data_IF_486392011679
#
_entry.id   IF_486392011679
#
_cell.length_a   1.000
_cell.length_b   1.000
_cell.length_c   1.000
_cell.angle_alpha   90.00
_cell.angle_beta   90.00
_cell.angle_gamma   90.00
#
_symmetry.space_group_name_H-M   'P 1'
#
loop_
_entity.id
_entity.type
_entity.pdbx_description
1 polymer ?
#
# COMPACT_ATOMS: atom_id res chain seq x y z
N UNK A 1 -5.41 -1.31 14.91
CA UNK A 1 -4.82 -2.16 13.87
C UNK A 1 -5.41 -1.80 12.58
N UNK A 2 -6.39 -2.16 12.49
CA UNK A 2 -7.16 -1.23 11.28
C UNK A 2 -6.95 -0.30 10.57
N UNK A 3 -6.79 0.84 11.47
CA UNK A 3 -6.71 2.16 10.76
C UNK A 3 -5.66 2.68 10.50
N UNK A 4 -4.35 1.79 11.20
CA UNK A 4 -2.74 2.22 10.87
C UNK A 4 -3.02 1.41 9.10
N UNK A 5 -3.32 0.23 8.92
CA UNK A 5 -2.87 -0.37 7.64
C UNK A 5 -3.41 0.29 6.86
N UNK A 6 -4.89 0.95 6.91
CA UNK A 6 -5.24 1.99 5.68
C UNK A 6 -4.60 3.43 5.73
N UNK A 7 -4.11 3.87 7.00
CA UNK A 7 -3.52 4.98 6.96
C UNK A 7 -2.14 4.53 5.74
N UNK A 8 -1.42 3.84 5.47
CA UNK A 8 -0.84 2.91 5.12
C UNK A 8 -0.71 2.45 3.58
N UNK A 9 -2.08 2.05 3.51
CA UNK A 9 -2.43 2.38 2.18
C UNK A 9 -2.61 3.69 1.71
N UNK A 10 -3.37 4.33 2.29
CA UNK A 10 -3.43 5.96 1.61
C UNK A 10 -2.18 6.39 1.25
N UNK A 11 -0.57 6.47 2.17
CA UNK A 11 0.31 6.72 2.34
C UNK A 11 1.07 6.30 1.19
N UNK A 12 0.54 4.88 0.95
CA UNK A 12 1.67 4.28 -0.22
C UNK A 12 0.93 4.99 -2.00
N UNK A 13 -0.55 5.41 -2.10
CA UNK A 13 -0.99 5.68 -2.77
C UNK A 13 -0.71 7.16 -3.59
N UNK A 14 -1.12 8.07 -2.30
CA UNK A 14 -1.19 9.64 -2.48
C UNK A 14 -0.03 10.18 -1.37
N UNK A 15 0.85 9.56 -0.56
CA UNK A 15 1.68 9.76 -0.07
C UNK A 15 1.27 11.03 1.25
N UNK A 16 1.72 10.87 2.41
CA UNK A 16 1.57 11.48 4.08
C UNK A 16 0.95 12.46 3.84
N UNK A 17 0.84 13.57 3.24
CA UNK A 17 -0.33 14.66 3.15
C UNK A 17 -1.94 14.03 3.45
N UNK A 18 -2.29 12.99 2.95
CA UNK A 18 -3.35 12.08 2.65
C UNK A 18 -3.73 11.33 3.89
N UNK A 19 -2.83 11.38 5.25
CA UNK A 19 -2.78 10.06 5.84
C UNK A 19 -4.56 10.51 6.78
N UNK A 20 -4.43 11.70 7.03
CA UNK A 20 -5.53 12.07 7.97
C UNK A 20 -7.31 11.46 7.52
N UNK A 21 -6.73 11.21 5.95
CA UNK A 21 -8.45 11.00 5.14
C UNK A 21 -9.06 10.04 5.90
N UNK A 22 -8.34 8.86 6.19
CA UNK A 22 -8.44 7.73 6.78
C UNK A 22 -9.89 7.97 7.98
N UNK A 23 -9.01 8.82 9.00
CA UNK A 23 -10.04 9.13 10.16
C UNK A 23 -11.00 9.69 9.60
N UNK A 24 -11.10 10.12 8.54
CA UNK A 24 -12.81 10.71 7.82
C UNK A 24 -13.62 9.92 7.15
N UNK A 25 -12.81 9.23 6.58
CA UNK A 25 -13.54 7.92 5.80
C UNK A 25 -14.01 6.32 6.21
N UNK A 26 -13.77 6.18 8.08
CA UNK A 26 -13.19 5.35 8.36
C UNK A 26 -14.54 5.18 8.81
N UNK A 27 -15.86 6.02 8.80
CA UNK A 27 -17.14 6.43 9.43
C UNK A 27 -18.03 5.13 8.51
N UNK A 28 -19.10 5.18 9.06
CA UNK A 28 -20.39 4.14 8.66
C UNK A 28 -20.85 4.87 7.96
N UNK A 29 -20.85 5.70 7.58
CA UNK A 29 -21.47 7.14 6.99
C UNK A 29 -20.15 7.52 5.71
N UNK A 30 -21.12 7.87 4.42
CA UNK A 30 -20.63 8.34 3.73
C UNK A 30 -20.33 9.85 3.88
N UNK A 31 -19.30 10.31 3.41
CA UNK A 31 -18.37 11.53 3.92
C UNK A 31 -18.63 12.37 2.76
N UNK A 32 -19.06 13.66 3.06
CA UNK A 32 -18.84 14.82 1.94
C UNK A 32 -17.39 15.16 1.50
N UNK A 33 -17.47 15.18 0.43
CA UNK A 33 -15.89 15.94 -0.23
C UNK A 33 -15.41 17.27 0.47
N UNK A 34 -16.88 18.30 0.59
CA UNK A 34 -16.96 19.44 1.37
C UNK A 34 -16.08 19.52 2.78
N UNK A 35 -16.60 18.43 3.50
CA UNK A 35 -16.48 18.35 4.99
C UNK A 35 -15.18 17.92 5.06
N UNK A 36 -14.52 16.94 3.95
CA UNK A 36 -12.71 16.73 4.29
C UNK A 36 -12.36 17.38 3.98
N UNK A 37 -12.35 18.33 2.91
CA UNK A 37 -11.73 19.32 2.28
C UNK A 37 -11.54 20.39 3.72
N UNK A 38 -12.70 20.93 4.24
CA UNK A 38 -13.05 21.56 5.70
C UNK A 38 -11.88 21.27 6.57
N UNK A 39 -11.84 19.84 6.99
CA UNK A 39 -11.14 18.89 7.95
C UNK A 39 -10.06 18.94 8.06
N UNK A 40 -9.29 18.38 6.80
CA UNK A 40 -7.74 18.55 6.55
C UNK A 40 -7.00 20.21 6.22
N UNK A 41 -7.99 20.88 6.13
CA UNK A 41 -7.65 22.63 5.78
C UNK A 41 -7.10 22.52 4.14
N UNK A 42 -7.44 21.90 3.33
CA UNK A 42 -6.97 21.71 2.25
C UNK A 42 -8.23 22.45 0.90
N UNK A 43 -7.56 22.74 -0.24
CA UNK A 43 -8.56 23.08 -1.20
C UNK A 43 -9.41 22.15 -1.79
N UNK A 44 -10.82 22.31 -1.97
CA UNK A 44 -11.96 21.32 -2.68
C UNK A 44 -10.84 20.24 -3.94
N UNK A 45 -10.54 21.17 -4.60
CA UNK A 45 -10.04 20.50 -5.89
C UNK A 45 -8.43 19.58 -5.88
N UNK A 46 -7.64 19.95 -4.84
CA UNK A 46 -6.52 18.97 -4.30
C UNK A 46 -7.21 18.00 -3.25
N UNK A 47 -8.80 18.22 -2.76
CA UNK A 47 -9.19 17.09 -1.71
C UNK A 47 -9.89 16.15 -2.94
N UNK A 48 -10.57 16.60 -3.61
CA UNK A 48 -10.99 15.79 -5.27
C UNK A 48 -9.95 14.94 -6.06
N UNK A 49 -8.62 15.31 -6.49
CA UNK A 49 -7.18 14.88 -6.76
C UNK A 49 -6.81 13.81 -5.89
N UNK A 50 -6.76 13.93 -4.34
CA UNK A 50 -6.46 12.93 -3.84
C UNK A 50 -7.94 11.58 -4.01
N UNK A 51 -8.71 11.62 -3.67
CA UNK A 51 -10.27 11.23 -3.73
C UNK A 51 -10.04 10.30 -4.79
N UNK A 52 -9.84 11.19 -6.08
CA UNK A 52 -10.14 10.23 -7.50
C UNK A 52 -8.67 9.35 -7.45
N UNK A 53 -7.04 9.91 -7.09
CA UNK A 53 -6.43 8.49 -6.89
C UNK A 53 -6.45 7.61 -6.04
N UNK A 54 -7.29 7.45 -5.22
CA UNK A 54 -7.59 6.96 -4.02
C UNK A 54 -8.75 5.62 -4.70
N UNK A 55 -9.98 5.91 -5.46
CA UNK A 55 -10.49 5.66 -5.99
C UNK A 55 -9.89 5.15 -7.55
N UNK A 56 -9.30 4.98 -8.06
CA UNK A 56 -8.71 4.62 -9.61
C UNK A 56 -7.75 3.17 -9.38
N UNK A 57 -7.67 3.50 -7.77
CA UNK A 57 -7.16 1.89 -7.12
C UNK A 57 -8.17 1.24 -6.42
N UNK A 58 -9.42 1.85 -6.37
CA UNK A 58 -10.84 0.48 -5.86
C UNK A 58 -11.19 0.86 -4.53
N UNK A 59 -10.30 1.17 -3.63
CA UNK A 59 -10.39 1.92 -2.58
C UNK A 59 -11.14 2.78 -1.52
N UNK A 60 -11.89 3.45 -2.59
CA UNK A 60 -13.43 3.89 -2.35
C UNK A 60 -14.12 3.86 -2.76
N UNK A 61 -15.60 3.97 -2.18
CA UNK A 61 -17.07 4.11 -3.24
C UNK A 61 -17.51 5.04 -3.42
N UNK A 62 -18.13 5.74 -4.29
CA UNK A 62 -18.62 7.22 -4.05
C UNK A 62 -20.05 7.15 -4.75
N UNK A 63 -20.67 7.60 -4.07
CA UNK A 63 -22.56 7.81 -4.56
C UNK A 63 -22.76 9.46 -4.53
N UNK A 64 -23.63 9.32 -5.72
CA UNK A 64 -23.96 10.57 -6.39
C UNK A 64 -25.35 10.82 -5.62
N UNK A 65 -25.50 12.11 -4.76
CA UNK A 65 -26.50 12.37 -4.42
C UNK A 65 -27.23 13.95 -5.19
N UNK A 66 -28.86 13.91 -5.61
CA UNK A 66 -28.79 15.20 -6.60
C UNK A 66 -29.59 15.74 -4.77
N UNK A 67 -29.13 17.36 -5.05
CA UNK A 67 -29.41 17.95 -3.87
C UNK A 67 -31.12 18.69 -4.26
N UNK A 68 -32.10 18.46 -3.63
CA UNK A 68 -33.66 18.69 -3.87
C UNK A 68 -33.90 20.08 -3.94
N UNK A 69 -32.48 20.99 -3.56
CA UNK A 69 -32.96 22.20 -3.20
C UNK A 69 -31.93 23.61 -4.26
N UNK A 70 -31.01 22.76 -4.62
CA UNK A 70 -30.24 23.57 -5.42
C UNK A 70 -29.91 23.00 -6.99
N UNK A 71 -30.42 21.79 -7.14
CA UNK A 71 -30.07 20.95 -8.37
C UNK A 71 -28.79 20.87 -8.98
N UNK A 72 -27.52 20.88 -8.31
CA UNK A 72 -26.53 20.26 -8.20
C UNK A 72 -26.31 18.96 -7.69
N UNK A 73 -25.36 18.55 -8.17
CA UNK A 73 -24.81 16.82 -7.49
C UNK A 73 -23.88 16.84 -6.12
N UNK A 74 -24.07 15.97 -5.67
CA UNK A 74 -23.02 15.70 -4.11
C UNK A 74 -22.53 14.73 -4.14
N UNK A 75 -20.93 14.53 -4.48
CA UNK A 75 -20.70 13.04 -4.49
C UNK A 75 -20.37 12.88 -2.88
N UNK A 76 -20.68 11.73 -2.33
CA UNK A 76 -20.56 11.31 -1.03
C UNK A 76 -19.34 9.75 -1.10
N UNK A 77 -18.41 9.67 0.03
CA UNK A 77 -17.05 9.45 -0.36
C UNK A 77 -17.32 8.42 1.08
N UNK A 78 -17.21 6.82 0.83
CA UNK A 78 -16.95 5.80 1.38
C UNK A 78 -15.85 4.61 1.26
N UNK A 79 -14.53 4.33 2.41
CA UNK A 79 -13.61 3.19 2.38
C UNK A 79 -13.62 2.19 2.21
N UNK A 80 -13.28 1.79 0.86
CA UNK A 80 -13.36 0.29 1.05
C UNK A 80 -12.49 -0.59 1.54
N UNK A 81 -13.23 -1.39 3.45
CA UNK A 81 -12.16 -1.86 4.24
C UNK A 81 -11.37 -2.84 3.43
N UNK A 82 -12.12 -4.13 2.72
CA UNK A 82 -11.98 -4.78 2.57
C UNK A 82 -11.01 -5.26 1.45
N UNK A 83 -11.24 -3.73 -0.13
CA UNK A 83 -10.36 -3.98 -0.77
C UNK A 83 -8.97 -3.02 -0.15
N UNK A 84 -9.08 -2.73 0.35
CA UNK A 84 -8.38 -1.71 1.07
C UNK A 84 -6.92 -2.40 1.69
N UNK A 85 -7.14 -3.67 2.10
CA UNK A 85 -6.55 -4.44 2.76
C UNK A 85 -6.30 -5.74 1.25
N UNK A 86 -7.12 -5.91 0.86
CA UNK A 86 -6.34 -6.87 -0.04
C UNK A 86 -5.60 -6.03 -1.34
N UNK A 87 -5.40 -4.71 -1.16
CA UNK A 87 -4.26 -3.77 -1.90
C UNK A 87 -3.00 -4.14 -1.07
N UNK A 88 -3.29 -3.31 -0.01
CA UNK A 88 -2.47 -3.61 1.24
C UNK A 88 -1.06 -5.03 1.03
N UNK A 89 -2.00 -6.38 0.90
CA UNK A 89 -1.55 -7.51 0.77
C UNK A 89 -0.73 -7.80 -0.61
N UNK A 90 -1.25 -7.60 -1.52
CA UNK A 90 -0.65 -7.50 -2.83
C UNK A 90 0.20 -6.32 -2.52
N UNK A 91 0.26 -5.13 -2.38
CA UNK A 91 1.59 -4.44 -2.32
C UNK A 91 2.62 -4.60 -1.32
N UNK A 92 2.61 -5.62 -0.18
CA UNK A 92 3.73 -6.22 0.65
C UNK A 92 4.17 -7.74 -0.16
N UNK A 93 3.38 -8.56 -1.09
CA UNK A 93 4.12 -9.97 -1.77
C UNK A 93 4.78 -8.64 -2.97
N UNK A 94 4.40 -8.05 -3.94
CA UNK A 94 5.38 -7.60 -4.54
C UNK A 94 6.56 -7.22 -3.84
N UNK A 95 6.89 -6.61 -2.85
CA UNK A 95 7.74 -5.56 -2.07
C UNK A 95 8.55 -6.99 -1.38
N UNK A 96 8.51 -8.18 -1.03
CA UNK A 96 8.37 -9.53 -0.63
C UNK A 96 9.78 -9.96 -1.72
N UNK A 97 8.58 -10.38 -3.32
CA UNK A 97 8.65 -10.53 -4.10
C UNK A 97 10.37 -9.60 -4.46
N UNK A 98 10.35 -8.75 -4.59
CA UNK A 98 11.73 -8.11 -4.94
C UNK A 98 12.88 -8.32 -4.40
N UNK A 99 12.28 -8.37 -2.61
CA UNK A 99 13.52 -8.52 -1.83
C UNK A 99 13.97 -9.80 -2.05
N UNK A 100 13.41 -10.56 -2.50
CA UNK A 100 13.97 -12.06 -2.73
C UNK A 100 14.35 -12.33 -4.25
N UNK A 101 13.81 -11.55 -5.10
CA UNK A 101 15.21 -11.57 -6.42
C UNK A 101 16.09 -10.47 -6.16
N UNK A 102 16.42 -9.77 -4.81
CA UNK A 102 17.68 -9.20 -4.90
C UNK A 102 18.74 -10.05 -4.08
N UNK A 103 18.01 -10.45 -2.88
CA UNK A 103 18.67 -11.79 -2.29
C UNK A 103 19.33 -12.94 -3.53
N UNK A 104 18.48 -13.19 -4.09
CA UNK A 104 19.38 -14.56 -5.25
C UNK A 104 20.06 -13.94 -5.91
N UNK A 105 20.07 -12.86 -6.50
CA UNK A 105 20.69 -11.86 -7.48
C UNK A 105 22.24 -12.13 -6.65
N UNK A 106 21.79 -11.39 -5.37
CA UNK A 106 23.25 -11.24 -4.33
C UNK A 106 24.12 -12.60 -4.02
N UNK A 107 23.24 -13.93 -4.16
CA UNK A 107 23.56 -15.23 -3.95
C UNK A 107 24.49 -15.72 -5.04
N UNK A 108 24.17 -15.35 -6.02
CA UNK A 108 24.48 -16.27 -7.28
C UNK A 108 25.50 -15.48 -7.73
N UNK A 109 25.49 -13.91 -7.63
CA UNK A 109 26.29 -13.44 -8.65
C UNK A 109 27.46 -12.18 -7.52
N UNK A 110 28.62 -12.35 -7.93
CA UNK A 110 29.48 -11.77 -6.85
C UNK A 110 29.41 -10.26 -7.40
N UNK A 111 30.14 -9.38 -6.35
CA UNK A 111 29.74 -7.92 -6.47
C UNK A 111 31.23 -7.68 -6.04
N UNK A 112 31.72 -6.73 -6.73
CA UNK A 112 33.60 -6.09 -6.77
C UNK A 112 32.73 -4.65 -6.25
N UNK A 113 33.53 -4.22 -5.29
CA UNK A 113 33.49 -2.70 -4.56
C UNK A 113 35.54 -1.50 -4.87
N UNK A 114 35.08 -0.71 -5.49
CA UNK A 114 36.07 0.14 -5.25
C UNK A 114 35.92 0.51 -4.05
N UNK A 115 37.16 0.76 -3.25
CA UNK A 115 37.32 1.35 -1.83
C UNK A 115 37.53 2.76 -1.75
N UNK A 116 38.10 3.56 -2.85
CA UNK A 116 38.12 4.93 -2.97
C UNK A 116 36.80 5.35 -3.44
N UNK A 117 35.94 4.93 -4.53
CA UNK A 117 34.82 5.69 -5.14
C UNK A 117 33.40 4.86 -4.07
N UNK A 118 33.30 4.11 -3.56
CA UNK A 118 32.33 3.45 -3.39
C UNK A 118 30.92 2.87 -4.21
N UNK A 119 31.93 2.29 -5.28
CA UNK A 119 30.79 1.99 -6.61
C UNK A 119 30.43 0.57 -6.35
N UNK A 120 29.96 -0.13 -6.38
CA UNK A 120 29.46 -1.03 -6.62
C UNK A 120 29.85 -1.79 -7.98
N UNK A 121 30.49 -2.83 -8.36
CA UNK A 121 30.33 -3.26 -10.10
C UNK A 121 29.74 -4.71 -9.75
N UNK A 122 29.03 -5.50 -10.83
CA UNK A 122 28.33 -6.88 -11.04
C UNK A 122 29.99 -7.21 -11.70
N UNK A 123 29.88 -8.91 -11.41
CA UNK A 123 31.11 -9.23 -12.08
C UNK A 123 31.38 -8.83 -13.47
N UNK A 124 30.22 -9.09 -14.78
CA UNK A 124 30.25 -8.67 -15.73
C UNK A 124 31.02 -7.60 -16.30
N UNK A 125 30.73 -6.39 -15.71
CA UNK A 125 31.21 -4.96 -15.43
C UNK A 125 32.73 -4.95 -15.04
N UNK A 126 32.90 -5.47 -14.25
CA UNK A 126 34.41 -6.10 -14.07
C UNK A 126 35.37 -6.58 -14.63
N UNK A 127 34.44 -8.05 -15.37
CA UNK A 127 35.09 -8.78 -16.54
C UNK A 127 35.72 -7.32 -17.52
N UNK A 128 34.40 -6.88 -18.07
CA UNK A 128 34.72 -5.90 -19.17
C UNK A 128 35.81 -4.70 -19.18
N UNK A 129 36.32 -4.20 -17.41
CA UNK A 129 36.95 -3.38 -17.35
C UNK A 129 38.11 -4.30 -16.51
N UNK A 130 38.40 -5.14 -16.59
CA UNK A 130 39.79 -5.89 -16.14
C UNK A 130 40.00 -5.77 -14.73
N UNK A 131 38.60 -5.76 -14.50
CA UNK A 131 38.95 -5.55 -12.56
C UNK A 131 39.64 -4.47 -12.81
N UNK A 132 39.49 -3.00 -12.84
CA UNK A 132 39.71 -1.68 -12.42
C UNK A 132 38.95 -1.00 -12.14
N UNK A 133 38.75 0.12 -11.61
CA UNK A 133 37.81 0.62 -12.00
C UNK A 133 38.12 2.09 -12.73
N UNK A 134 36.94 2.62 -14.04
CA UNK A 134 37.03 3.31 -14.52
C UNK A 134 37.52 5.03 -14.01
N UNK A 135 36.51 5.09 -12.59
CA UNK A 135 37.42 6.39 -12.50
C UNK A 135 38.60 6.20 -11.54
N UNK A 136 39.25 5.65 -11.11
CA UNK A 136 40.46 5.86 -9.72
C UNK A 136 41.31 5.01 -10.43
N UNK A 137 41.16 3.90 -11.35
CA UNK A 137 42.45 2.99 -12.14
C UNK A 137 42.81 1.90 -10.84
N UNK A 138 42.00 2.03 -9.69
CA UNK A 138 42.50 0.90 -9.08
C UNK A 138 42.09 -0.36 -9.10
N UNK A 139 42.49 -1.40 -8.43
CA UNK A 139 41.69 -2.49 -8.55
C UNK A 139 40.38 -2.99 -7.76
N UNK A 140 39.80 -3.89 -8.21
CA UNK A 140 38.39 -3.65 -7.66
C UNK A 140 38.72 -5.11 -6.53
N UNK A 141 37.74 -4.77 -5.75
CA UNK A 141 38.15 -6.15 -4.37
C UNK A 141 36.34 -7.02 -4.23
N UNK A 142 36.69 -7.57 -3.69
CA UNK A 142 35.39 -8.66 -3.69
C UNK A 142 34.93 -8.36 -2.75
N UNK A 143 33.31 -7.46 -2.89
CA UNK A 143 32.31 -7.42 -1.82
C UNK A 143 31.51 -8.71 -0.99
N UNK A 144 32.31 -8.44 0.36
CA UNK A 144 31.31 -9.09 1.59
C UNK A 144 29.91 -8.72 1.65
N UNK A 145 29.06 -9.57 0.90
CA UNK A 145 27.70 -9.91 0.48
C UNK A 145 26.57 -10.53 1.58
N UNK A 146 27.84 -10.76 2.83
CA UNK A 146 27.04 -11.87 3.88
C UNK A 146 26.60 -10.31 4.81
N UNK A 147 26.71 -9.52 4.92
CA UNK A 147 26.05 -8.24 6.15
C UNK A 147 24.93 -8.12 5.36
N UNK A 148 24.79 -7.79 4.14
CA UNK A 148 23.21 -7.03 3.29
C UNK A 148 22.61 -8.10 3.03
N UNK A 149 23.32 -9.58 3.42
CA UNK A 149 21.80 -10.69 3.16
C UNK A 149 21.33 -10.62 4.20
N UNK A 150 21.82 -10.30 5.03
CA UNK A 150 21.67 -10.54 6.71
C UNK A 150 20.58 -9.28 6.71
N UNK A 151 21.13 -7.94 6.60
CA UNK A 151 20.24 -7.13 6.26
C UNK A 151 19.22 -7.41 5.42
N UNK A 152 18.57 -7.82 4.44
CA UNK A 152 17.72 -8.09 3.43
C UNK A 152 17.29 -9.20 4.01
N UNK A 153 17.01 -10.41 4.80
CA UNK A 153 16.41 -11.24 5.20
C UNK A 153 15.93 -10.97 6.56
N UNK A 154 16.48 -10.11 7.42
CA UNK A 154 15.51 -9.06 8.40
C UNK A 154 14.54 -8.13 7.77
N UNK A 155 15.16 -7.81 7.02
CA UNK A 155 13.92 -7.41 6.50
C UNK A 155 12.65 -7.93 5.65
N UNK A 156 13.13 -8.65 5.17
CA UNK A 156 12.07 -9.80 4.59
C UNK A 156 11.28 -10.44 5.53
N UNK A 157 11.49 -10.31 6.84
CA UNK A 157 11.27 -11.12 8.05
C UNK A 157 9.96 -10.36 8.89
N UNK A 158 10.44 -9.19 8.68
CA UNK A 158 9.50 -8.54 9.36
C UNK A 158 8.32 -8.13 8.36
N UNK A 159 8.57 -8.18 6.74
CA UNK A 159 7.52 -7.50 5.87
C UNK A 159 6.62 -9.02 6.01
N UNK A 160 7.07 -10.21 6.30
CA UNK A 160 6.31 -11.63 6.48
C UNK A 160 5.62 -11.27 7.12
N UNK A 161 5.96 -11.24 8.39
CA UNK A 161 5.20 -11.12 9.65
C UNK A 161 4.05 -9.48 9.73
N UNK A 162 4.20 -8.75 8.76
CA UNK A 162 3.31 -8.10 8.63
C UNK A 162 2.57 -8.42 7.64
N UNK A 163 2.63 -9.17 6.50
CA UNK A 163 1.65 -9.56 5.96
C UNK A 163 0.96 -10.81 6.51
N UNK A 164 1.33 -11.56 8.00
CA UNK A 164 0.49 -12.39 8.66
C UNK A 164 -0.30 -11.53 9.29
N UNK A 165 0.25 -10.41 9.87
CA UNK A 165 -0.95 -9.72 10.34
C UNK A 165 -1.98 -9.11 9.65
N UNK A 166 -2.05 -8.74 8.23
CA UNK A 166 -3.16 -8.12 7.37
C UNK A 166 -3.63 -9.35 6.59
N UNK A 167 -3.35 -10.35 6.71
CA UNK A 167 -4.34 -11.68 6.25
C UNK A 167 -5.10 -11.76 7.67
N UNK A 168 -4.67 -12.11 8.81
CA UNK A 168 -5.84 -11.80 9.85
C UNK A 168 -6.69 -11.15 9.62
N UNK A 169 -6.01 -9.83 9.65
CA UNK A 169 -7.81 -9.05 9.59
C UNK A 169 -8.45 -9.19 8.62
N UNK A 170 -8.04 -9.21 7.06
CA UNK A 170 -8.69 -9.86 5.87
C UNK A 170 -9.99 -10.36 6.44
N UNK A 171 -9.46 -11.78 7.16
CA UNK A 171 -10.08 -12.76 7.42
C UNK A 171 -11.79 -12.25 8.80
N UNK A 172 -11.11 -11.46 9.56
CA UNK A 172 -11.71 -11.07 10.48
C UNK A 172 -12.86 -10.29 10.08
N UNK A 173 -11.95 -9.17 8.70
CA UNK A 173 -13.46 -8.46 7.73
C UNK A 173 -14.06 -8.74 6.80
N UNK A 174 -13.98 -10.45 6.77
CA UNK A 174 -14.17 -10.86 5.77
C UNK A 174 -15.96 -12.14 6.06
N UNK A 175 -15.34 -12.38 7.13
CA UNK A 175 -16.29 -12.86 8.72
C UNK A 175 -17.02 -11.70 8.99
N UNK A 176 -17.15 -10.74 9.34
CA UNK A 176 -17.77 -9.62 9.94
C UNK A 176 -18.71 -9.31 8.51
N UNK A 177 -18.59 -9.08 7.23
CA UNK A 177 -19.64 -9.01 6.15
C UNK A 177 -20.24 -10.19 6.03
N UNK A 178 -19.70 -11.43 5.89
CA UNK A 178 -20.72 -12.74 5.49
C UNK A 178 -21.81 -12.58 7.23
N UNK A 179 -21.48 -12.12 8.10
CA UNK A 179 -22.49 -11.91 9.37
C UNK A 179 -23.27 -11.11 9.44
N UNK A 180 -22.85 -9.69 8.77
CA UNK A 180 -23.68 -8.66 7.94
C UNK A 180 -24.91 -9.39 7.01
N UNK A 181 -24.29 -9.81 5.91
CA UNK A 181 -24.87 -10.09 4.55
C UNK A 181 -25.92 -11.01 5.19
N UNK A 182 -25.81 -12.51 6.07
CA UNK A 182 -26.38 -13.02 6.45
C UNK A 182 -27.43 -13.09 7.32
N UNK A 183 -27.15 -11.82 8.13
CA UNK A 183 -28.51 -10.85 8.93
C UNK A 183 -29.44 -10.47 8.21
N UNK A 184 -28.54 -9.43 7.25
CA UNK A 184 -30.14 -8.72 6.03
C UNK A 184 -30.32 -10.04 5.55
N UNK A 185 -29.88 -10.95 5.13
CA UNK A 185 -30.77 -12.02 4.15
C UNK A 185 -31.92 -12.63 5.32
N UNK A 186 -31.84 -13.08 6.54
CA UNK A 186 -32.62 -13.49 7.21
C UNK A 186 -33.90 -12.06 7.42
N UNK A 187 -33.45 -10.76 7.77
CA UNK A 187 -34.25 -9.57 7.80
C UNK A 187 -35.37 -9.18 6.55
N UNK A 188 -34.74 -9.63 5.69
CA UNK A 188 -35.55 -9.68 4.08
C UNK A 188 -36.62 -10.73 4.16
N UNK A 189 -36.16 -12.24 4.22
CA UNK A 189 -36.89 -13.23 4.25
C UNK A 189 -37.81 -12.78 5.52
N UNK A 190 -37.45 -12.17 6.57
CA UNK A 190 -38.95 -11.89 7.71
C UNK A 190 -39.73 -11.20 7.04
N UNK A 191 -39.16 -9.79 6.70
CA UNK A 191 -39.85 -8.48 5.69
C UNK A 191 -40.87 -9.30 4.61
N UNK A 192 -40.80 -10.36 3.97
CA UNK A 192 -41.27 -10.74 2.87
C UNK A 192 -42.41 -11.59 3.61
N UNK A 193 -42.08 -12.58 4.70
CA UNK A 193 -42.92 -13.43 5.14
C UNK A 193 -44.05 -12.75 5.98
N UNK A 194 -44.30 -11.59 6.52
CA UNK A 194 -44.68 -10.22 7.22
C UNK A 194 -45.77 -9.42 6.07
N UNK A 195 -45.57 -9.49 4.45
CA UNK A 195 -46.55 -9.16 3.78
C UNK A 195 -47.20 -10.44 3.06
#
# INVERSE_FOLDING_TARGET
MLKKFLKEVVIIVVGKQAEDIVDLLDSKKHVNEFLIAKKLGITINQTRNILYKISDYGLISSIRKKDKRKGWYTYFWKMEILKSLEFLRNSLIKKIGQINNQIKSRETRQFYLCEDCSIEFNEENALLHNFTCNECGKVLTLKDNTKILKELHKNLDKLKKELGLVNKEIKNEREKMEKKRSMEIKKAEKEKAKK
#
